data_IF_607128924856
#
_entry.id   IF_607128924856
#
_cell.length_a   1.000
_cell.length_b   1.000
_cell.length_c   1.000
_cell.angle_alpha   90.00
_cell.angle_beta   90.00
_cell.angle_gamma   90.00
#
_symmetry.space_group_name_H-M   'P 1'
#
loop_
_entity.id
_entity.type
_entity.pdbx_description
1 polymer ?
#
# COMPACT_ATOMS: atom_id res chain seq x y z
N UNK A 1 -13.26 29.47 71.63
CA UNK A 1 -12.34 28.56 71.20
C UNK A 1 -12.78 26.83 71.03
N UNK A 2 -12.74 26.13 69.81
CA UNK A 2 -12.54 24.71 69.23
C UNK A 2 -14.41 24.90 68.49
N UNK A 3 -14.39 25.38 67.45
CA UNK A 3 -15.51 24.78 66.37
C UNK A 3 -14.84 23.27 66.14
N UNK A 4 -15.45 21.88 65.24
CA UNK A 4 -15.75 21.28 64.68
C UNK A 4 -16.90 19.98 65.22
N UNK A 5 -17.58 19.00 65.12
CA UNK A 5 -18.07 19.15 63.16
C UNK A 5 -18.91 18.39 62.86
N UNK A 6 -19.78 18.72 62.04
CA UNK A 6 -20.59 18.22 61.55
C UNK A 6 -19.96 17.27 59.94
N UNK A 7 -20.06 15.60 60.08
CA UNK A 7 -19.28 15.04 59.49
C UNK A 7 -20.55 14.45 58.68
N UNK A 8 -20.62 15.20 57.54
CA UNK A 8 -21.82 14.23 56.43
C UNK A 8 -21.24 13.39 55.49
N UNK A 9 -20.99 11.92 55.54
CA UNK A 9 -20.31 11.14 54.68
C UNK A 9 -20.70 11.46 53.32
N UNK A 10 -20.35 12.36 52.48
CA UNK A 10 -20.08 12.56 51.13
C UNK A 10 -20.13 11.28 50.71
N UNK A 11 -20.73 10.79 50.07
CA UNK A 11 -21.22 9.75 48.76
C UNK A 11 -19.94 9.38 48.03
N UNK A 12 -19.48 8.38 48.05
CA UNK A 12 -18.23 7.42 46.73
C UNK A 12 -18.97 8.09 45.33
N UNK A 13 -18.28 8.78 44.96
CA UNK A 13 -18.76 8.34 43.63
C UNK A 13 -17.10 8.48 42.61
N UNK A 14 -16.72 7.31 42.58
CA UNK A 14 -15.45 6.85 41.98
C UNK A 14 -15.94 7.10 40.85
N UNK A 15 -15.12 8.90 40.44
CA UNK A 15 -14.49 9.11 38.68
C UNK A 15 -13.70 7.79 38.23
N UNK A 16 -14.19 6.62 37.80
CA UNK A 16 -13.31 5.90 37.07
C UNK A 16 -13.14 6.74 35.95
N UNK A 17 -11.90 7.33 35.97
CA UNK A 17 -10.93 7.98 34.64
C UNK A 17 -10.45 6.55 34.12
N UNK A 18 -11.72 6.06 33.40
CA UNK A 18 -11.45 5.45 31.84
C UNK A 18 -10.46 6.16 31.26
N UNK A 19 -9.27 5.59 31.18
CA UNK A 19 -8.14 6.28 30.78
C UNK A 19 -8.30 5.42 29.09
N UNK A 20 -8.81 6.15 28.48
CA UNK A 20 -8.56 6.09 26.74
C UNK A 20 -7.68 6.34 26.63
N UNK A 21 -6.71 5.26 26.61
CA UNK A 21 -5.79 4.68 25.87
C UNK A 21 -6.38 4.29 24.17
N UNK A 22 -6.63 5.34 23.47
CA UNK A 22 -6.14 5.05 21.97
C UNK A 22 -4.68 4.25 22.04
N UNK A 23 -5.10 3.35 21.60
CA UNK A 23 -3.73 2.59 21.15
C UNK A 23 -3.50 3.10 19.51
N UNK A 24 -2.66 4.12 19.76
CA UNK A 24 -1.97 4.62 18.54
C UNK A 24 -1.91 3.76 17.60
N UNK A 25 -2.82 3.43 16.58
CA UNK A 25 -2.72 2.16 15.85
C UNK A 25 -1.92 2.65 14.22
N UNK A 26 -1.15 3.78 14.43
CA UNK A 26 0.12 3.84 13.58
C UNK A 26 0.97 2.55 13.47
N UNK A 27 0.50 1.48 13.01
CA UNK A 27 1.20 0.52 12.38
C UNK A 27 2.26 1.18 11.82
N UNK A 28 3.45 0.94 12.76
CA UNK A 28 4.93 1.75 12.58
C UNK A 28 5.50 1.10 10.93
N UNK A 29 5.25 1.23 9.97
CA UNK A 29 5.78 1.48 8.49
C UNK A 29 7.14 0.84 8.74
N UNK A 30 7.83 -0.05 8.24
CA UNK A 30 8.94 -0.41 8.08
C UNK A 30 9.49 0.43 7.42
N UNK A 31 11.14 0.54 7.94
CA UNK A 31 12.19 1.57 7.05
C UNK A 31 12.12 1.23 5.71
N UNK A 32 12.25 -0.25 5.56
CA UNK A 32 12.02 -0.59 4.17
C UNK A 32 11.48 -0.54 3.21
N UNK A 33 9.91 -0.40 3.64
CA UNK A 33 8.48 0.09 3.40
C UNK A 33 8.90 1.33 3.00
N UNK A 34 8.52 2.37 3.99
CA UNK A 34 9.12 3.96 3.45
C UNK A 34 10.16 4.33 2.55
N UNK A 35 11.24 3.32 2.75
CA UNK A 35 12.27 3.64 1.42
C UNK A 35 11.35 3.22 -0.44
N UNK A 36 11.17 2.20 0.05
CA UNK A 36 10.41 1.49 -1.08
C UNK A 36 9.06 2.56 -1.56
N UNK A 37 8.61 2.98 -0.91
CA UNK A 37 7.77 4.37 -1.55
C UNK A 37 8.13 5.63 -2.18
N UNK A 38 9.02 6.09 -1.20
CA UNK A 38 9.74 6.83 -1.94
C UNK A 38 10.62 6.65 -3.38
N UNK A 39 11.20 5.19 -3.47
CA UNK A 39 11.57 5.18 -4.88
C UNK A 39 10.45 5.00 -5.84
N UNK A 40 9.52 4.50 -5.18
CA UNK A 40 7.94 4.16 -6.67
C UNK A 40 7.82 5.34 -6.83
N UNK A 41 7.61 6.45 -5.45
CA UNK A 41 7.18 8.08 -5.93
C UNK A 41 8.33 9.08 -7.13
N UNK A 42 9.36 8.39 -6.67
CA UNK A 42 10.45 9.32 -7.47
C UNK A 42 10.46 8.72 -8.85
N UNK A 43 10.08 7.64 -9.09
CA UNK A 43 9.88 6.31 -10.60
C UNK A 43 8.53 7.60 -10.80
N UNK A 44 7.35 7.27 -10.04
CA UNK A 44 6.25 7.36 -11.00
C UNK A 44 6.83 9.15 -11.23
N UNK A 45 7.16 10.55 -10.62
CA UNK A 45 7.38 11.37 -10.94
C UNK A 45 8.20 11.89 -11.89
N UNK A 46 9.30 10.85 -11.99
CA UNK A 46 10.36 11.06 -13.52
C UNK A 46 9.30 10.45 -14.74
N UNK A 47 8.49 9.69 -14.79
CA UNK A 47 7.57 9.39 -15.38
C UNK A 47 6.78 10.30 -16.35
N UNK A 48 5.91 10.43 -15.22
CA UNK A 48 4.90 12.16 -15.68
C UNK A 48 6.15 12.83 -15.68
N UNK A 49 6.59 13.52 -15.67
CA UNK A 49 7.68 14.36 -16.47
C UNK A 49 8.23 13.72 -17.46
N UNK A 50 8.47 12.76 -18.12
CA UNK A 50 8.74 12.59 -19.15
C UNK A 50 7.92 12.36 -20.16
N UNK A 51 6.89 11.64 -19.80
CA UNK A 51 5.57 11.72 -20.68
C UNK A 51 4.12 12.50 -19.90
N UNK A 52 4.35 13.91 -20.27
CA UNK A 52 3.20 14.57 -18.90
C UNK A 52 1.50 14.27 -20.18
N UNK A 53 1.47 13.88 -21.12
CA UNK A 53 0.24 13.48 -21.45
C UNK A 53 -0.35 12.20 -20.79
N UNK A 54 0.61 11.47 -20.54
CA UNK A 54 -0.06 10.31 -19.79
C UNK A 54 -0.79 10.41 -18.56
N UNK A 55 -1.07 9.09 -17.80
CA UNK A 55 -1.73 9.23 -16.37
C UNK A 55 -1.79 7.50 -15.86
N UNK A 56 -1.04 7.56 -14.82
CA UNK A 56 -0.86 6.07 -13.83
C UNK A 56 -0.78 6.66 -12.75
N UNK A 57 -1.74 5.36 -11.80
CA UNK A 57 -1.48 5.15 -10.52
C UNK A 57 -0.84 4.18 -10.18
N UNK A 58 -0.22 4.03 -8.78
CA UNK A 58 0.66 3.02 -8.50
C UNK A 58 0.39 2.25 -6.87
N UNK A 59 0.44 1.14 -6.95
CA UNK A 59 0.61 0.41 -5.48
C UNK A 59 1.99 0.23 -4.97
N UNK A 60 3.01 0.42 -4.31
CA UNK A 60 4.35 -0.22 -3.59
C UNK A 60 4.26 -0.64 -2.39
N UNK A 61 4.79 -2.08 -2.39
CA UNK A 61 5.00 -2.97 -1.37
C UNK A 61 6.72 -3.55 -1.47
N UNK A 62 7.13 -3.30 -0.03
CA UNK A 62 8.45 -4.23 -0.12
C UNK A 62 8.10 -5.76 0.72
N UNK A 63 8.34 -6.39 -0.36
CA UNK A 63 8.94 -7.41 -0.07
C UNK A 63 9.89 -8.44 0.14
N UNK A 64 9.23 -8.47 1.61
CA UNK A 64 10.11 -9.17 2.62
C UNK A 64 11.17 -10.39 2.25
N UNK A 65 9.96 -11.56 1.88
CA UNK A 65 10.70 -12.67 1.39
C UNK A 65 11.74 -12.55 0.40
N UNK A 66 11.35 -11.75 -0.68
CA UNK A 66 12.77 -11.50 -1.61
C UNK A 66 13.49 -10.42 -1.58
N UNK A 67 13.56 -9.24 -0.44
CA UNK A 67 13.86 -8.66 -0.26
C UNK A 67 14.33 -7.52 -1.57
N UNK A 68 13.00 -7.11 -2.07
CA UNK A 68 12.73 -6.28 -3.07
C UNK A 68 11.85 -5.46 -3.00
N UNK A 69 11.61 -4.10 -3.69
CA UNK A 69 10.71 -2.86 -3.63
C UNK A 69 10.02 -3.32 -4.43
N UNK A 70 8.49 -3.44 -5.06
CA UNK A 70 7.62 -3.75 -6.08
C UNK A 70 7.11 -2.52 -5.70
N UNK A 71 6.50 -2.10 -7.55
CA UNK A 71 5.46 -1.21 -7.60
C UNK A 71 4.52 -1.91 -8.96
N UNK A 72 3.15 -2.19 -8.31
CA UNK A 72 1.89 -2.09 -9.71
C UNK A 72 1.78 -1.10 -9.93
N UNK A 73 2.10 -0.62 -11.51
CA UNK A 73 1.44 0.69 -11.79
C UNK A 73 0.33 0.35 -12.90
N UNK A 74 -0.54 0.98 -12.88
CA UNK A 74 -1.73 0.76 -14.22
C UNK A 74 -1.61 2.36 -14.76
N UNK A 75 -1.83 2.06 -16.07
CA UNK A 75 -1.28 3.21 -17.03
C UNK A 75 -3.18 3.26 -17.44
N UNK A 76 -4.19 4.51 -17.38
CA UNK A 76 -5.05 4.99 -17.36
C UNK A 76 -5.28 4.92 -18.57
N UNK A 77 -4.43 5.41 -19.59
CA UNK A 77 -4.82 5.81 -21.24
C UNK A 77 -4.81 4.43 -21.87
N UNK A 78 -3.89 3.65 -21.79
CA UNK A 78 -3.61 2.38 -22.34
C UNK A 78 -4.07 1.19 -21.82
N UNK A 79 -4.70 1.23 -20.44
CA UNK A 79 -5.43 0.05 -19.95
C UNK A 79 -3.93 -0.78 -20.14
N UNK A 80 -2.86 -0.74 -19.75
CA UNK A 80 -2.03 -1.64 -19.30
C UNK A 80 -2.10 -1.53 -17.88
N UNK A 81 -1.26 -2.70 -17.11
CA UNK A 81 -0.87 -2.59 -15.83
C UNK A 81 0.30 -3.68 -15.83
N UNK A 82 1.75 -2.74 -15.06
CA UNK A 82 2.80 -3.41 -14.88
C UNK A 82 3.24 -4.04 -13.64
N UNK A 83 3.97 -4.73 -13.51
CA UNK A 83 4.96 -5.22 -12.42
C UNK A 83 6.30 -4.76 -11.88
N UNK A 84 6.63 -4.08 -11.80
CA UNK A 84 8.21 -4.01 -11.52
C UNK A 84 8.73 -3.90 -10.21
N UNK A 85 9.91 -4.26 -10.48
CA UNK A 85 10.70 -4.38 -9.12
C UNK A 85 11.65 -3.11 -9.58
N UNK A 86 12.19 -1.67 -8.48
CA UNK A 86 12.13 -0.57 -8.92
C UNK A 86 13.76 -0.83 -8.61
N UNK A 87 14.31 -1.57 -7.49
CA UNK A 87 15.49 -1.22 -7.44
C UNK A 87 16.46 -1.71 -8.56
N UNK A 88 15.96 -2.28 -8.91
CA UNK A 88 17.29 -2.96 -10.40
C UNK A 88 16.41 -2.41 -11.68
N UNK A 89 15.35 -1.52 -11.81
CA UNK A 89 14.20 -1.28 -12.76
C UNK A 89 13.69 -2.03 -13.85
N UNK A 90 14.03 -3.40 -13.13
CA UNK A 90 12.99 -4.47 -13.48
C UNK A 90 11.50 -4.94 -13.93
N UNK A 91 10.98 -5.17 -15.13
CA UNK A 91 9.97 -5.41 -15.36
C UNK A 91 9.48 -7.17 -15.10
N UNK A 92 8.07 -7.21 -14.57
CA UNK A 92 7.89 -8.40 -14.12
C UNK A 92 6.78 -8.96 -14.69
N UNK A 93 6.26 -8.01 -15.16
CA UNK A 93 4.55 -9.25 -15.84
C UNK A 93 3.65 -7.64 -15.98
N UNK A 94 2.68 -7.85 -17.38
CA UNK A 94 1.92 -6.95 -18.08
C UNK A 94 0.94 -7.90 -18.50
N UNK A 95 0.13 -6.38 -18.05
CA UNK A 95 -1.61 -6.97 -17.89
C UNK A 95 -2.18 -5.97 -19.53
N UNK A 96 -1.99 -6.11 -20.61
CA UNK A 96 -2.89 -5.10 -21.48
C UNK A 96 -4.29 -5.47 -21.82
N UNK A 97 -4.89 -5.20 -21.51
CA UNK A 97 -6.65 -5.82 -22.17
C UNK A 97 -7.54 -4.08 -23.07
N UNK A 98 -7.85 -4.80 -24.15
CA UNK A 98 -8.26 -3.74 -25.19
C UNK A 98 -9.95 -3.12 -24.52
N UNK A 99 -10.40 -2.21 -25.19
CA UNK A 99 -11.69 -2.12 -25.29
C UNK A 99 -12.66 -2.81 -25.33
N UNK A 100 -12.70 -3.82 -25.72
CA UNK A 100 -13.57 -4.62 -25.88
C UNK A 100 -13.37 -6.12 -24.86
N UNK A 101 -12.59 -5.97 -23.98
CA UNK A 101 -12.50 -6.86 -22.88
C UNK A 101 -11.43 -8.45 -23.37
N UNK A 102 -10.80 -8.10 -24.76
CA UNK A 102 -10.13 -9.02 -25.00
C UNK A 102 -8.52 -8.50 -24.86
N UNK A 103 -7.93 -9.71 -23.68
CA UNK A 103 -6.37 -9.85 -23.44
C UNK A 103 -5.91 -9.89 -24.58
N UNK A 104 -4.92 -8.91 -24.24
CA UNK A 104 -3.49 -9.16 -25.50
C UNK A 104 -2.25 -9.53 -25.28
N UNK A 105 -2.08 -9.08 -23.85
CA UNK A 105 -0.53 -9.57 -22.98
C UNK A 105 -0.93 -9.60 -21.78
N UNK A 106 -1.31 -10.88 -20.94
CA UNK A 106 -0.85 -11.02 -19.78
C UNK A 106 0.36 -12.03 -19.31
N UNK A 107 1.03 -11.70 -18.71
CA UNK A 107 2.06 -12.98 -18.04
C UNK A 107 2.82 -12.27 -17.18
N UNK A 108 3.19 -12.62 -16.01
CA UNK A 108 4.28 -12.40 -14.88
C UNK A 108 5.56 -13.28 -14.89
N UNK A 109 6.85 -12.78 -15.18
CA UNK A 109 7.88 -13.77 -16.02
C UNK A 109 7.75 -14.52 -16.95
N UNK A 110 7.60 -16.27 -16.47
CA UNK A 110 7.33 -17.64 -17.88
C UNK A 110 5.93 -17.34 -17.82
N UNK A 111 5.34 -16.82 -16.60
CA UNK A 111 3.34 -18.01 -16.30
C UNK A 111 2.89 -16.68 -17.02
N UNK A 112 2.23 -17.82 -17.74
CA UNK A 112 1.00 -16.23 -18.81
C UNK A 112 -0.32 -16.92 -17.90
N UNK A 113 -0.76 -15.54 -18.52
CA UNK A 113 -2.50 -15.36 -17.92
C UNK A 113 -3.21 -15.55 -19.48
N UNK A 114 -4.70 -15.15 -19.01
CA UNK A 114 -5.57 -15.39 -19.72
C UNK A 114 -7.11 -13.74 -19.30
N UNK A 115 -6.52 -13.90 -18.35
CA UNK A 115 -7.67 -12.64 -17.72
C UNK A 115 -7.22 -11.91 -16.37
N UNK A 116 -7.90 -10.66 -16.18
CA UNK A 116 -7.02 -9.88 -15.07
C UNK A 116 -7.53 -10.81 -13.46
N UNK A 117 -7.95 -10.96 -13.51
CA UNK A 117 -8.16 -12.32 -12.12
C UNK A 117 -7.08 -13.11 -12.02
N UNK A 118 -6.51 -13.92 -13.42
CA UNK A 118 -5.73 -14.59 -12.84
C UNK A 118 -4.16 -14.17 -13.52
N UNK A 119 -3.98 -12.57 -13.58
CA UNK A 119 -2.70 -11.46 -13.21
C UNK A 119 -3.05 -11.52 -11.89
N UNK A 120 -4.10 -11.21 -11.80
CA UNK A 120 -3.72 -10.44 -9.97
C UNK A 120 -3.58 -11.68 -9.28
N UNK A 121 -3.99 -12.87 -9.41
CA UNK A 121 -3.59 -14.08 -8.53
C UNK A 121 -2.03 -14.47 -8.61
N UNK A 122 -1.08 -14.20 -9.80
CA UNK A 122 0.13 -14.06 -10.09
C UNK A 122 0.95 -13.10 -9.46
N UNK A 123 0.11 -11.77 -9.82
CA UNK A 123 1.13 -10.87 -8.98
C UNK A 123 1.23 -10.45 -7.05
N UNK A 124 0.38 -11.35 -6.47
CA UNK A 124 -0.01 -11.44 -5.42
C UNK A 124 1.06 -11.92 -4.48
N UNK A 125 1.96 -12.88 -4.79
CA UNK A 125 2.93 -12.94 -3.84
C UNK A 125 4.15 -12.15 -3.63
N UNK A 126 4.01 -11.09 -4.80
CA UNK A 126 4.96 -10.33 -4.75
C UNK A 126 4.57 -8.71 -4.05
N UNK A 127 3.28 -8.73 -3.68
CA UNK A 127 2.54 -7.32 -3.69
C UNK A 127 2.02 -7.41 -2.19
N UNK A 128 1.70 -8.65 -1.37
CA UNK A 128 0.89 -8.78 -0.50
C UNK A 128 1.44 -9.97 0.38
N UNK A 129 2.71 -10.46 0.52
CA UNK A 129 3.53 -11.74 0.97
C UNK A 129 3.50 -11.29 2.89
#
# INVERSE_FOLDING_TARGET
>A
MKKWLISIMVIAFTLSLAGCNFPNFIKKQSPLQEQCNKQCEAWSKSYMQKYPSDKLTYESHYNKRLNKCFMLVTYSKSQLKSLKEISENKMYGSLLVKQNSKTLICNVLENKCKTEKEWDALVKPYMEE
#
